data_IF_348187068499
#
_entry.id   IF_348187068499
#
_cell.length_a   1.000
_cell.length_b   1.000
_cell.length_c   1.000
_cell.angle_alpha   90.00
_cell.angle_beta   90.00
_cell.angle_gamma   90.00
#
_symmetry.space_group_name_H-M   'P 1'
#
loop_
_entity.id
_entity.type
_entity.pdbx_description
1 polymer ?
#
# COMPACT_ATOMS: atom_id res chain seq x y z
N UNK A 1 -38.26 13.72 72.01
CA UNK A 1 -39.29 14.02 71.22
C UNK A 1 -39.83 14.41 69.78
N UNK A 2 -39.78 14.38 68.76
CA UNK A 2 -39.57 12.99 68.09
C UNK A 2 -39.81 13.25 66.33
N UNK A 3 -38.73 12.43 66.07
CA UNK A 3 -38.53 12.39 64.48
C UNK A 3 -39.36 12.76 63.54
N UNK A 4 -39.24 13.76 62.27
CA UNK A 4 -39.83 13.58 61.00
C UNK A 4 -38.81 13.39 59.83
N UNK A 5 -38.58 12.16 59.28
CA UNK A 5 -38.39 12.18 58.20
C UNK A 5 -39.47 12.67 57.06
N UNK A 6 -39.04 13.35 56.04
CA UNK A 6 -39.55 14.05 55.07
C UNK A 6 -39.02 13.50 53.80
N UNK A 7 -39.41 12.44 52.79
CA UNK A 7 -39.23 11.28 52.10
C UNK A 7 -39.16 12.46 50.76
N UNK A 8 -38.07 12.12 49.89
CA UNK A 8 -38.08 13.22 48.56
C UNK A 8 -38.81 11.98 47.74
N UNK A 9 -39.88 12.46 47.34
CA UNK A 9 -40.46 11.65 46.25
C UNK A 9 -39.77 11.82 45.11
N UNK A 10 -39.08 11.27 44.50
CA UNK A 10 -38.33 10.93 43.33
C UNK A 10 -39.12 11.03 41.99
N UNK A 11 -39.85 11.99 41.39
CA UNK A 11 -40.24 11.92 39.94
C UNK A 11 -39.38 11.49 39.23
N UNK A 12 -39.94 10.88 37.67
CA UNK A 12 -39.13 10.41 37.12
C UNK A 12 -38.69 11.53 35.94
N UNK A 13 -37.56 11.75 35.55
CA UNK A 13 -36.94 12.72 34.59
C UNK A 13 -37.33 12.20 33.05
N UNK A 14 -38.62 12.61 32.79
CA UNK A 14 -38.80 12.49 31.30
C UNK A 14 -39.53 13.62 30.74
N UNK A 15 -40.30 13.95 31.40
CA UNK A 15 -40.71 15.46 30.76
C UNK A 15 -40.31 17.12 31.30
N UNK A 16 -39.28 17.49 31.35
CA UNK A 16 -39.10 18.48 31.04
C UNK A 16 -37.40 18.51 30.51
N UNK A 17 -37.65 18.97 28.98
CA UNK A 17 -36.60 19.54 28.18
C UNK A 17 -37.29 19.34 26.53
N UNK A 18 -38.62 20.58 26.43
CA UNK A 18 -38.72 21.34 25.07
C UNK A 18 -38.33 22.55 25.02
N UNK A 19 -37.04 22.77 24.27
CA UNK A 19 -36.21 24.10 23.97
C UNK A 19 -34.81 23.32 23.69
N UNK A 20 -34.19 24.22 21.99
CA UNK A 20 -33.42 23.62 21.63
C UNK A 20 -32.17 24.18 21.57
N UNK A 21 -31.19 23.86 22.89
CA UNK A 21 -29.92 23.66 22.82
C UNK A 21 -29.26 23.05 23.85
N UNK A 22 -28.79 21.93 23.92
CA UNK A 22 -28.04 21.14 24.92
C UNK A 22 -27.40 19.80 24.52
N UNK A 23 -26.18 19.86 24.44
CA UNK A 23 -25.49 18.39 23.55
C UNK A 23 -24.83 17.89 25.35
N UNK A 24 -24.98 16.34 25.11
CA UNK A 24 -24.03 16.05 25.49
C UNK A 24 -23.14 15.20 24.37
N UNK A 25 -23.50 15.49 23.34
CA UNK A 25 -22.86 14.90 21.69
C UNK A 25 -22.85 13.40 21.92
N UNK A 26 -23.38 12.88 20.78
CA UNK A 26 -22.35 12.91 19.19
C UNK A 26 -22.40 13.51 18.40
N UNK A 27 -21.35 14.02 17.96
CA UNK A 27 -21.39 14.67 16.66
C UNK A 27 -21.94 13.39 15.54
N UNK A 28 -22.79 13.17 15.27
CA UNK A 28 -23.69 12.23 14.58
C UNK A 28 -22.67 11.30 14.08
N UNK A 29 -22.56 10.29 14.74
CA UNK A 29 -21.39 9.09 14.07
C UNK A 29 -22.20 8.20 13.31
N UNK A 30 -21.32 7.86 12.27
CA UNK A 30 -21.78 7.37 10.70
C UNK A 30 -21.32 5.96 10.54
N UNK A 31 -21.58 4.76 11.21
CA UNK A 31 -21.03 3.79 10.43
C UNK A 31 -21.41 3.46 8.79
N UNK A 32 -19.93 3.23 8.26
CA UNK A 32 -20.15 2.90 6.72
C UNK A 32 -19.23 1.70 6.66
N UNK A 33 -20.03 0.39 5.68
CA UNK A 33 -19.38 -0.59 5.05
C UNK A 33 -19.01 -0.54 3.62
N UNK A 34 -17.69 -0.47 3.45
CA UNK A 34 -17.25 0.29 1.59
C UNK A 34 -15.90 -1.28 1.63
N UNK A 35 -17.28 -2.23 1.11
CA UNK A 35 -16.64 -3.23 -0.04
C UNK A 35 -15.87 -4.27 1.24
N UNK A 36 -16.95 -4.33 2.46
CA UNK A 36 -16.72 -5.21 3.66
C UNK A 36 -15.95 -4.55 4.79
N UNK A 37 -15.01 -3.86 4.23
CA UNK A 37 -14.67 -3.56 5.69
C UNK A 37 -14.42 -2.28 6.30
N UNK A 38 -15.44 -2.04 7.23
CA UNK A 38 -16.00 -0.88 8.67
C UNK A 38 -15.57 -0.14 9.06
N UNK A 39 -16.10 1.05 8.47
CA UNK A 39 -15.33 2.17 8.93
C UNK A 39 -16.37 2.85 10.10
N UNK A 40 -15.88 3.47 11.08
CA UNK A 40 -16.93 4.68 11.80
C UNK A 40 -16.32 6.12 11.76
N UNK A 41 -17.44 6.95 11.08
CA UNK A 41 -16.72 8.52 11.06
C UNK A 41 -18.00 9.37 11.49
N UNK A 42 -17.56 10.67 11.52
CA UNK A 42 -18.18 11.72 12.15
C UNK A 42 -19.58 12.27 10.96
N UNK A 43 -20.60 12.54 11.02
CA UNK A 43 -21.26 13.01 9.83
C UNK A 43 -20.95 14.55 9.27
N UNK A 44 -20.55 14.99 10.02
CA UNK A 44 -19.40 16.14 9.86
C UNK A 44 -18.20 15.94 8.78
N UNK A 45 -17.84 15.09 8.79
CA UNK A 45 -16.81 14.64 8.03
C UNK A 45 -16.99 14.48 6.39
N UNK A 46 -18.33 13.27 6.62
CA UNK A 46 -18.67 13.17 5.41
C UNK A 46 -19.26 14.12 4.66
N UNK A 47 -19.55 15.54 4.84
CA UNK A 47 -20.26 16.91 4.94
C UNK A 47 -18.96 17.49 4.35
N UNK A 48 -17.55 17.47 4.60
CA UNK A 48 -16.55 18.37 4.77
C UNK A 48 -15.96 19.04 3.66
N UNK A 49 -16.63 18.24 2.50
CA UNK A 49 -16.31 18.59 1.08
C UNK A 49 -18.32 18.60 0.11
N UNK A 50 -18.55 19.86 0.15
CA UNK A 50 -19.74 20.00 0.11
C UNK A 50 -20.25 19.22 -1.80
N UNK A 51 -19.11 19.19 -2.52
CA UNK A 51 -19.13 18.53 -3.94
C UNK A 51 -19.06 17.48 -4.20
N UNK A 52 -18.77 16.92 -2.99
CA UNK A 52 -18.22 15.45 -2.77
C UNK A 52 -19.40 14.52 -2.98
N UNK A 53 -19.53 13.04 -3.82
CA UNK A 53 -20.52 12.19 -3.71
C UNK A 53 -20.63 11.88 -2.23
N UNK A 54 -19.96 11.60 -1.34
CA UNK A 54 -20.33 11.57 0.44
C UNK A 54 -21.19 12.99 0.74
N UNK A 55 -20.85 13.81 0.64
CA UNK A 55 -21.36 15.28 1.36
C UNK A 55 -23.09 14.94 0.20
N UNK A 56 -23.16 14.56 -1.03
CA UNK A 56 -24.71 13.87 -1.55
C UNK A 56 -25.16 13.36 -0.97
N UNK A 57 -24.61 12.19 -0.72
CA UNK A 57 -25.22 11.02 0.04
C UNK A 57 -25.66 10.87 1.40
N UNK A 58 -24.99 12.27 2.40
CA UNK A 58 -25.12 12.47 3.87
C UNK A 58 -25.97 13.57 3.82
N UNK A 59 -26.17 14.12 2.77
CA UNK A 59 -26.62 16.03 2.77
C UNK A 59 -28.20 15.92 3.12
N UNK A 60 -28.53 16.74 4.33
CA UNK A 60 -29.85 16.81 4.83
C UNK A 60 -30.73 17.55 3.99
N UNK A 61 -30.42 18.21 2.45
CA UNK A 61 -31.19 19.15 2.01
C UNK A 61 -31.84 18.38 0.24
N UNK A 62 -31.49 17.46 -0.06
CA UNK A 62 -31.92 16.77 -1.23
C UNK A 62 -32.87 15.38 -1.25
N UNK A 63 -33.43 15.56 -0.03
CA UNK A 63 -34.71 14.73 0.11
C UNK A 63 -34.85 14.32 1.67
N UNK A 64 -36.54 14.67 1.88
CA UNK A 64 -36.35 13.99 3.19
C UNK A 64 -36.03 12.34 3.91
N UNK A 65 -36.27 12.49 4.86
CA UNK A 65 -35.96 10.90 5.74
C UNK A 65 -35.75 10.00 4.37
N UNK A 66 -36.30 10.11 3.50
CA UNK A 66 -36.53 9.32 2.22
C UNK A 66 -35.03 9.10 1.60
N UNK A 67 -34.37 10.34 1.00
CA UNK A 67 -32.94 9.87 0.64
C UNK A 67 -32.03 9.40 1.12
N UNK A 68 -31.61 9.66 2.66
CA UNK A 68 -30.52 8.25 2.93
C UNK A 68 -31.52 7.48 3.95
N UNK A 69 -32.62 6.80 3.16
CA UNK A 69 -33.57 5.46 3.23
C UNK A 69 -33.04 4.89 2.11
N UNK A 70 -32.69 5.39 0.61
CA UNK A 70 -31.95 4.42 -0.59
C UNK A 70 -31.09 4.11 -0.35
N UNK A 71 -29.62 4.69 0.34
CA UNK A 71 -27.97 3.91 0.59
C UNK A 71 -28.59 2.51 0.59
N UNK A 72 -27.75 1.84 0.06
CA UNK A 72 -27.75 -0.09 0.33
C UNK A 72 -27.29 0.06 1.81
N UNK A 73 -28.04 -0.87 2.43
CA UNK A 73 -27.49 -1.35 3.62
C UNK A 73 -27.09 -2.89 3.89
N UNK A 74 -25.83 -2.94 4.98
CA UNK A 74 -25.46 -4.60 4.78
C UNK A 74 -26.52 -5.43 6.07
N UNK A 75 -26.47 -6.57 5.93
CA UNK A 75 -26.85 -6.77 7.45
C UNK A 75 -27.17 -6.52 8.84
N UNK A 76 -26.00 -5.76 9.23
CA UNK A 76 -25.95 -4.86 10.30
C UNK A 76 -26.78 -3.66 10.14
N UNK A 77 -27.08 -3.46 9.71
CA UNK A 77 -27.69 -2.09 9.06
C UNK A 77 -26.83 -0.90 8.87
N UNK A 78 -25.61 -0.90 8.73
CA UNK A 78 -24.48 -0.11 8.09
C UNK A 78 -25.04 0.42 6.60
N UNK A 79 -24.39 1.80 6.18
CA UNK A 79 -24.52 2.02 5.15
C UNK A 79 -22.85 1.31 4.26
N UNK A 80 -23.82 0.48 3.35
CA UNK A 80 -22.90 -0.21 2.10
C UNK A 80 -23.01 0.27 0.65
N UNK A 81 -21.28 0.59 0.87
CA UNK A 81 -20.54 1.50 -0.49
C UNK A 81 -19.82 0.61 -0.95
N UNK A 82 -20.04 -0.04 -2.02
CA UNK A 82 -19.54 -0.75 -3.26
C UNK A 82 -18.10 -0.42 -3.60
N UNK A 83 -17.03 -0.43 -2.95
CA UNK A 83 -15.65 0.32 -3.05
C UNK A 83 -14.55 -0.35 -2.62
N UNK A 84 -13.34 0.05 -2.90
CA UNK A 84 -12.06 -0.39 -2.13
C UNK A 84 -12.03 0.12 -0.66
N UNK A 85 -12.80 -0.57 0.05
CA UNK A 85 -12.05 -0.48 2.10
C UNK A 85 -10.87 -0.25 2.15
N UNK A 86 -10.00 -0.38 1.44
CA UNK A 86 -8.40 -0.26 2.42
C UNK A 86 -7.76 0.79 1.76
N UNK A 87 -8.12 1.16 0.42
CA UNK A 87 -7.88 2.60 0.13
C UNK A 87 -8.83 3.26 0.37
N UNK A 88 -10.17 3.16 0.97
CA UNK A 88 -11.12 4.49 1.61
C UNK A 88 -10.41 4.80 2.96
N UNK A 89 -9.43 4.15 3.60
CA UNK A 89 -8.47 4.91 4.72
C UNK A 89 -8.46 6.68 4.35
N UNK A 90 -7.40 6.35 3.11
CA UNK A 90 -6.98 7.63 2.61
C UNK A 90 -7.65 8.90 2.13
N UNK A 91 -8.83 8.29 1.38
CA UNK A 91 -10.22 8.99 1.32
C UNK A 91 -10.66 9.78 2.58
N UNK A 92 -10.92 8.86 3.64
CA UNK A 92 -11.50 9.51 4.79
C UNK A 92 -10.40 10.22 5.82
N UNK A 93 -9.33 9.96 5.41
CA UNK A 93 -8.23 10.95 6.36
C UNK A 93 -8.14 12.38 5.60
N UNK A 94 -7.98 12.35 4.55
CA UNK A 94 -8.00 13.39 3.89
C UNK A 94 -9.54 13.88 3.88
N UNK A 95 -10.48 13.74 4.20
CA UNK A 95 -11.88 14.79 4.67
C UNK A 95 -11.67 14.86 5.82
N UNK A 96 -10.61 14.34 6.90
CA UNK A 96 -10.50 15.09 8.18
C UNK A 96 -9.93 16.22 8.80
N UNK A 97 -8.42 15.76 7.38
CA UNK A 97 -7.52 16.80 7.69
C UNK A 97 -7.09 17.73 6.36
N UNK A 98 -7.76 17.61 5.42
CA UNK A 98 -7.62 17.91 3.77
C UNK A 98 -6.35 18.12 3.29
N UNK A 99 -5.65 16.98 4.14
CA UNK A 99 -4.49 17.30 3.90
C UNK A 99 -3.86 15.41 3.40
N UNK A 100 -3.38 15.36 2.66
CA UNK A 100 -3.18 13.30 1.92
C UNK A 100 -1.52 13.28 2.52
N UNK A 101 -1.93 12.23 3.52
CA UNK A 101 -0.59 11.67 4.00
C UNK A 101 -0.30 10.42 3.86
N UNK A 102 0.54 10.20 2.74
CA UNK A 102 0.79 8.68 2.06
C UNK A 102 2.11 8.44 2.58
N UNK A 103 2.49 7.01 3.01
CA UNK A 103 3.44 6.94 3.37
C UNK A 103 4.79 7.09 2.04
N UNK A 104 5.79 6.75 1.82
CA UNK A 104 7.11 6.78 1.24
C UNK A 104 6.61 5.56 0.27
N UNK A 105 6.91 6.53 -0.75
CA UNK A 105 6.38 5.10 -2.31
C UNK A 105 5.40 4.29 -2.01
N UNK A 106 4.16 5.30 -1.90
CA UNK A 106 2.90 4.53 -2.12
C UNK A 106 2.36 3.73 -3.57
N UNK A 107 2.16 2.59 -3.27
CA UNK A 107 2.36 1.65 -4.57
C UNK A 107 0.53 2.16 -5.14
N UNK A 108 -0.07 2.19 -4.65
CA UNK A 108 -1.39 1.93 -4.90
C UNK A 108 -2.40 3.37 -5.65
N UNK A 109 -1.08 4.07 -5.73
CA UNK A 109 -1.41 6.03 -5.77
C UNK A 109 -2.53 6.05 -7.16
N UNK A 110 -2.49 5.25 -8.39
CA UNK A 110 -3.50 5.04 -9.23
C UNK A 110 -4.88 4.68 -8.92
N UNK A 111 -4.61 3.38 -8.22
CA UNK A 111 -6.22 3.09 -7.56
C UNK A 111 -6.58 4.17 -6.71
N UNK A 112 -5.82 4.85 -5.61
CA UNK A 112 -6.27 5.94 -4.38
C UNK A 112 -6.97 6.81 -6.19
N UNK A 113 -6.28 7.06 -7.10
CA UNK A 113 -7.14 8.66 -7.67
C UNK A 113 -8.20 7.81 -8.07
N UNK A 114 -8.38 6.80 -8.80
CA UNK A 114 -9.74 6.27 -9.34
C UNK A 114 -10.69 6.43 -8.00
N UNK A 115 -10.48 6.09 -7.01
CA UNK A 115 -11.50 6.40 -5.71
C UNK A 115 -11.90 7.98 -5.24
N UNK A 116 -10.85 8.78 -5.64
CA UNK A 116 -10.42 10.07 -5.34
C UNK A 116 -12.00 10.74 -6.42
N UNK A 117 -11.43 10.22 -7.35
CA UNK A 117 -12.85 10.56 -9.02
C UNK A 117 -13.87 9.94 -8.52
N UNK A 118 -14.00 8.86 -8.07
CA UNK A 118 -15.66 8.09 -7.47
C UNK A 118 -15.97 8.94 -6.66
N UNK A 119 -15.12 9.51 -5.55
CA UNK A 119 -16.01 10.18 -4.68
C UNK A 119 -16.15 11.85 -4.87
N UNK A 120 -15.75 12.20 -6.05
CA UNK A 120 -16.01 13.94 -6.54
C UNK A 120 -14.92 14.57 -5.80
N UNK A 121 -13.66 14.37 -4.96
CA UNK A 121 -12.78 15.04 -4.45
C UNK A 121 -12.25 15.30 -5.24
N UNK A 122 -12.35 16.50 -6.21
CA UNK A 122 -11.68 17.30 -6.86
C UNK A 122 -9.99 17.66 -6.59
N UNK A 123 -9.56 18.38 -5.07
CA UNK A 123 -8.41 18.70 -4.84
C UNK A 123 -7.47 17.78 -4.46
N UNK A 124 -8.16 16.38 -3.90
CA UNK A 124 -7.44 15.14 -4.04
C UNK A 124 -6.67 14.68 -5.18
N UNK A 125 -8.20 14.59 -6.07
CA UNK A 125 -7.19 14.34 -7.31
C UNK A 125 -6.51 15.40 -8.10
N UNK A 126 -6.41 16.75 -7.89
CA UNK A 126 -4.86 17.32 -7.85
C UNK A 126 -3.99 16.78 -7.72
N UNK A 127 -4.11 16.92 -6.22
CA UNK A 127 -3.02 16.50 -5.42
C UNK A 127 -2.30 15.14 -5.81
N UNK A 128 -3.01 14.05 -5.99
CA UNK A 128 -2.83 12.70 -6.22
C UNK A 128 -2.25 12.91 -8.33
N UNK A 129 -2.88 13.79 -9.23
CA UNK A 129 -2.62 13.82 -10.22
C UNK A 129 -0.83 14.58 -10.37
N UNK A 130 -0.67 13.71 -11.17
CA UNK A 130 1.15 14.68 -11.42
C UNK A 130 1.42 15.76 -12.13
N UNK A 131 1.53 16.40 -10.89
CA UNK A 131 1.85 18.11 -11.25
C UNK A 131 3.13 18.06 -12.11
N UNK A 132 2.51 18.86 -12.78
CA UNK A 132 4.08 19.48 -14.22
C UNK A 132 4.80 20.44 -12.88
N UNK A 133 5.47 20.17 -12.13
CA UNK A 133 6.08 21.25 -11.39
C UNK A 133 7.15 21.27 -12.61
N UNK A 134 7.28 22.63 -13.27
CA UNK A 134 8.59 23.40 -13.70
C UNK A 134 9.50 23.64 -12.66
N UNK A 135 10.62 22.80 -12.45
CA UNK A 135 11.63 22.59 -11.45
C UNK A 135 11.35 22.19 -10.05
N UNK A 136 11.63 21.06 -9.78
CA UNK A 136 12.65 20.36 -9.09
C UNK A 136 12.25 18.40 -8.99
N UNK A 137 13.05 17.99 -9.41
CA UNK A 137 13.20 16.75 -8.64
C UNK A 137 12.47 15.49 -9.30
N UNK A 138 13.02 15.20 -10.47
CA UNK A 138 13.29 13.49 -11.00
C UNK A 138 11.68 12.76 -11.26
N UNK A 139 10.86 13.24 -11.98
CA UNK A 139 10.01 11.76 -13.29
C UNK A 139 10.26 10.45 -12.68
N UNK A 140 10.02 9.83 -12.06
CA UNK A 140 8.25 8.74 -12.80
C UNK A 140 8.26 9.48 -14.37
N UNK A 141 8.33 7.79 -14.69
CA UNK A 141 7.63 7.81 -16.39
C UNK A 141 6.86 6.02 -15.66
N UNK A 142 5.59 6.15 -15.51
CA UNK A 142 4.80 5.05 -15.17
C UNK A 142 4.68 4.17 -16.60
N UNK A 143 4.57 3.07 -16.54
CA UNK A 143 4.37 1.70 -17.51
C UNK A 143 3.12 2.12 -18.20
N UNK A 144 3.43 2.25 -19.25
CA UNK A 144 1.74 2.35 -20.28
C UNK A 144 1.73 0.96 -20.72
N UNK A 145 0.37 0.35 -20.43
CA UNK A 145 -0.32 -0.74 -21.41
C UNK A 145 0.09 -0.74 -22.90
N UNK A 146 0.48 -1.82 -23.93
CA UNK A 146 1.16 -2.22 -24.79
C UNK A 146 -0.85 -1.83 -25.31
N UNK A 147 -1.26 -0.92 -26.12
CA UNK A 147 -1.31 -0.74 -27.28
C UNK A 147 -0.80 -0.14 -28.99
N UNK A 148 -1.14 -0.83 -29.65
CA UNK A 148 -0.35 -1.07 -31.14
C UNK A 148 -0.16 0.07 -32.25
N UNK A 149 1.02 0.20 -32.27
CA UNK A 149 1.14 1.25 -33.53
C UNK A 149 -0.16 2.24 -34.34
N UNK A 150 0.59 3.40 -34.57
CA UNK A 150 0.62 3.96 -35.95
C UNK A 150 1.67 5.34 -35.77
N UNK A 151 1.93 4.97 -36.21
CA UNK A 151 3.33 6.07 -37.37
C UNK A 151 3.34 7.94 -37.09
N UNK A 152 3.81 8.73 -36.54
CA UNK A 152 3.99 9.80 -36.77
C UNK A 152 5.51 10.69 -36.20
N UNK A 153 6.07 11.30 -37.14
CA UNK A 153 7.51 11.49 -37.04
C UNK A 153 7.69 12.68 -36.28
N UNK A 154 9.25 12.55 -35.38
CA UNK A 154 9.50 13.57 -34.71
C UNK A 154 10.93 12.94 -33.85
N UNK A 155 12.23 13.10 -34.70
CA UNK A 155 13.53 12.28 -34.73
C UNK A 155 14.69 12.49 -34.11
N UNK A 156 14.73 13.33 -32.95
CA UNK A 156 15.49 13.56 -32.34
C UNK A 156 15.57 13.47 -30.69
N UNK A 157 14.48 13.56 -30.00
CA UNK A 157 14.57 14.07 -28.76
C UNK A 157 13.83 12.32 -28.29
N UNK A 158 13.42 11.40 -29.19
CA UNK A 158 13.10 10.07 -28.82
C UNK A 158 14.09 9.16 -28.68
N UNK A 159 15.23 9.00 -29.58
CA UNK A 159 16.23 8.19 -29.93
C UNK A 159 17.13 8.12 -28.40
N UNK A 160 17.10 9.91 -27.69
CA UNK A 160 17.84 9.61 -26.44
C UNK A 160 17.14 9.42 -25.20
N UNK A 161 15.78 9.27 -25.25
CA UNK A 161 14.63 9.21 -24.39
C UNK A 161 15.06 7.51 -23.81
N UNK A 162 14.72 6.70 -25.40
CA UNK A 162 14.43 5.41 -25.47
C UNK A 162 15.62 4.47 -25.71
N UNK A 163 17.24 5.29 -25.49
CA UNK A 163 18.58 4.86 -25.26
C UNK A 163 18.48 5.04 -23.62
N UNK A 164 17.69 5.88 -22.99
CA UNK A 164 17.80 6.07 -21.28
C UNK A 164 16.55 4.65 -20.86
N UNK A 165 15.90 4.89 -21.47
CA UNK A 165 14.87 3.37 -20.57
C UNK A 165 15.87 2.19 -20.57
N UNK A 166 16.45 2.18 -21.93
CA UNK A 166 16.64 0.94 -22.01
C UNK A 166 18.01 0.59 -20.80
N UNK A 167 18.21 1.66 -20.28
CA UNK A 167 19.70 1.12 -19.33
C UNK A 167 19.08 1.43 -17.71
N UNK A 168 18.07 1.98 -17.64
CA UNK A 168 17.27 2.19 -16.19
C UNK A 168 16.50 1.04 -15.85
N UNK A 169 16.55 0.87 -14.77
CA UNK A 169 15.31 -0.80 -14.33
C UNK A 169 16.13 -0.89 -12.86
N UNK A 170 14.70 -1.74 -12.48
CA UNK A 170 15.09 -2.65 -10.96
C UNK A 170 16.12 -3.49 -11.14
N UNK A 171 17.07 -3.93 -10.40
CA UNK A 171 17.87 -5.28 -10.05
C UNK A 171 17.46 -5.68 -8.81
N UNK A 172 16.90 -6.90 -8.62
CA UNK A 172 16.69 -7.64 -7.15
C UNK A 172 17.63 -8.92 -6.89
N UNK A 173 18.57 -8.71 -5.60
CA UNK A 173 18.76 -9.24 -4.97
C UNK A 173 18.50 -10.42 -4.12
N UNK A 174 18.47 -11.49 -3.96
CA UNK A 174 17.82 -12.28 -2.58
C UNK A 174 18.54 -13.01 -2.35
N UNK A 175 18.38 -13.92 -1.16
CA UNK A 175 19.25 -15.71 -0.51
C UNK A 175 17.83 -16.04 0.37
N UNK A 176 17.88 -17.17 0.54
CA UNK A 176 17.41 -18.30 1.25
C UNK A 176 17.81 -18.74 2.67
N UNK A 177 17.74 -18.29 3.77
CA UNK A 177 18.42 -18.45 5.00
C UNK A 177 17.47 -20.07 5.04
N UNK A 178 18.21 -20.56 6.06
CA UNK A 178 17.97 -21.93 7.06
C UNK A 178 18.24 -21.79 8.17
N UNK A 179 17.46 -21.57 9.07
CA UNK A 179 17.46 -21.82 10.70
C UNK A 179 16.89 -23.32 11.04
N UNK A 180 18.02 -24.08 11.82
CA UNK A 180 17.07 -25.65 12.50
C UNK A 180 17.28 -24.95 13.98
N UNK A 181 16.19 -25.09 14.96
CA UNK A 181 16.13 -25.50 16.35
C UNK A 181 16.94 -26.59 16.35
N UNK A 182 18.50 -26.51 16.97
CA UNK A 182 18.82 -27.34 17.54
C UNK A 182 19.54 -27.04 18.71
N UNK A 183 18.03 -27.82 19.75
CA UNK A 183 18.78 -27.47 21.40
C UNK A 183 20.35 -27.88 21.31
N UNK A 184 20.82 -26.36 22.29
CA UNK A 184 22.25 -26.15 22.80
C UNK A 184 22.71 -24.82 23.25
N UNK A 185 23.26 -25.52 24.39
CA UNK A 185 23.17 -23.76 25.43
C UNK A 185 24.82 -23.29 24.90
N UNK A 186 25.00 -22.47 23.95
CA UNK A 186 25.75 -21.74 22.95
C UNK A 186 25.07 -20.84 22.53
N UNK A 187 25.26 -19.21 22.90
CA UNK A 187 25.12 -17.77 21.86
C UNK A 187 25.92 -18.55 20.95
N UNK A 188 25.51 -19.01 19.90
CA UNK A 188 26.32 -19.12 19.19
C UNK A 188 26.33 -18.06 18.00
N UNK A 189 27.78 -18.22 17.59
CA UNK A 189 27.99 -16.90 16.53
C UNK A 189 27.59 -16.88 15.27
N UNK A 190 26.62 -17.45 15.29
CA UNK A 190 26.36 -17.70 13.61
C UNK A 190 26.08 -16.94 12.34
N UNK A 191 27.54 -16.86 12.16
CA UNK A 191 27.84 -16.12 10.68
C UNK A 191 26.75 -16.63 9.69
N UNK A 192 26.16 -15.33 8.97
CA UNK A 192 25.64 -15.02 7.82
C UNK A 192 25.76 -16.10 6.91
N UNK A 193 24.86 -17.25 7.00
CA UNK A 193 25.22 -18.28 5.91
C UNK A 193 24.47 -17.92 4.70
N UNK A 194 24.82 -17.58 3.12
CA UNK A 194 24.45 -17.48 2.04
C UNK A 194 24.62 -19.18 1.04
N UNK A 195 23.73 -19.62 1.04
CA UNK A 195 23.64 -20.80 -0.15
C UNK A 195 23.87 -20.56 -1.21
N UNK A 196 23.25 -19.60 -2.04
CA UNK A 196 22.75 -19.15 -2.88
C UNK A 196 22.17 -17.34 -3.66
N UNK A 197 23.06 -16.60 -4.01
CA UNK A 197 22.35 -15.48 -4.00
C UNK A 197 21.80 -15.67 -5.44
N UNK A 198 20.21 -15.36 -5.75
CA UNK A 198 19.55 -15.53 -6.62
C UNK A 198 19.40 -13.69 -6.90
N UNK A 199 19.23 -13.04 -8.46
CA UNK A 199 18.96 -12.46 -9.13
C UNK A 199 17.66 -12.37 -9.98
N UNK A 200 16.81 -11.14 -9.90
CA UNK A 200 15.69 -11.10 -10.07
C UNK A 200 16.01 -9.57 -11.17
N UNK A 201 15.35 -9.11 -12.69
CA UNK A 201 15.25 -8.06 -13.00
C UNK A 201 15.25 -8.37 -14.82
N UNK A 202 15.71 -6.99 -15.35
CA UNK A 202 15.53 -7.25 -17.03
C UNK A 202 17.12 -7.76 -16.80
N UNK A 203 16.84 -8.58 -18.25
CA UNK A 203 18.43 -10.06 -18.16
C UNK A 203 19.42 -8.85 -18.92
N UNK A 204 19.40 -8.05 -19.56
CA UNK A 204 20.18 -7.33 -19.90
C UNK A 204 20.41 -6.44 -18.89
N UNK A 205 20.43 -5.87 -17.82
CA UNK A 205 20.88 -5.37 -17.24
C UNK A 205 21.86 -6.20 -16.11
N UNK A 206 21.01 -7.84 -15.97
CA UNK A 206 21.84 -8.53 -14.83
C UNK A 206 23.00 -9.16 -16.01
N UNK A 207 23.10 -8.97 -16.28
CA UNK A 207 24.24 -9.22 -17.43
C UNK A 207 25.17 -8.41 -17.71
N UNK A 208 25.41 -7.05 -17.59
CA UNK A 208 25.52 -6.14 -17.79
C UNK A 208 26.40 -5.93 -16.54
N UNK A 209 25.14 -6.00 -15.14
CA UNK A 209 26.45 -5.59 -14.07
C UNK A 209 26.73 -7.10 -13.49
N UNK A 210 26.68 -8.79 -13.84
CA UNK A 210 27.18 -9.67 -13.40
C UNK A 210 27.89 -10.43 -14.31
N UNK A 211 28.03 -10.13 -15.47
CA UNK A 211 28.65 -10.62 -16.74
C UNK A 211 28.88 -12.36 -16.42
N UNK A 212 30.03 -12.69 -16.06
CA UNK A 212 30.10 -14.28 -16.09
C UNK A 212 30.25 -14.91 -14.69
N UNK A 213 29.59 -13.99 -13.85
CA UNK A 213 29.39 -14.69 -12.52
C UNK A 213 28.05 -14.84 -12.31
N UNK A 214 27.05 -14.64 -13.05
CA UNK A 214 25.79 -15.02 -13.36
C UNK A 214 25.62 -16.04 -14.16
N UNK A 215 24.89 -16.93 -13.83
CA UNK A 215 24.23 -18.39 -13.73
C UNK A 215 23.18 -17.98 -14.05
N UNK A 216 22.92 -18.63 -15.70
CA UNK A 216 21.74 -19.08 -16.47
C UNK A 216 21.17 -19.72 -16.73
N UNK A 217 21.33 -21.36 -15.80
CA UNK A 217 21.44 -22.63 -16.36
C UNK A 217 19.63 -23.46 -15.81
N UNK A 218 19.02 -22.11 -14.90
CA UNK A 218 17.68 -22.51 -14.89
C UNK A 218 17.04 -21.70 -15.75
N UNK A 219 17.48 -20.62 -16.66
CA UNK A 219 16.76 -19.55 -17.45
C UNK A 219 17.21 -19.31 -18.75
N UNK A 220 18.29 -20.73 -19.41
CA UNK A 220 19.23 -20.03 -20.66
C UNK A 220 18.21 -19.90 -21.90
N UNK A 221 18.34 -18.66 -22.72
CA UNK A 221 17.94 -18.62 -24.49
C UNK A 221 17.25 -17.60 -23.87
N UNK A 222 16.92 -16.72 -23.17
CA UNK A 222 15.80 -15.82 -23.28
C UNK A 222 16.34 -14.47 -23.62
N UNK A 223 15.48 -13.79 -24.47
CA UNK A 223 15.82 -12.50 -25.19
C UNK A 223 16.42 -11.17 -23.83
N UNK A 224 17.49 -10.09 -24.05
CA UNK A 224 17.68 -9.62 -23.47
C UNK A 224 17.03 -8.43 -22.60
N UNK A 225 15.99 -8.05 -23.28
CA UNK A 225 15.00 -7.63 -23.38
C UNK A 225 13.75 -7.59 -22.34
N UNK A 226 13.59 -9.27 -21.74
CA UNK A 226 13.17 -9.69 -20.60
C UNK A 226 13.46 -9.43 -19.98
N UNK A 227 12.68 -9.89 -19.07
CA UNK A 227 12.82 -9.80 -17.16
C UNK A 227 13.06 -11.65 -17.02
N UNK A 228 13.79 -12.13 -15.78
CA UNK A 228 13.99 -12.88 -15.12
C UNK A 228 13.89 -13.22 -14.02
N UNK A 229 13.71 -14.47 -13.26
CA UNK A 229 13.96 -14.67 -11.57
C UNK A 229 14.19 -15.50 -10.87
N UNK A 230 15.29 -16.48 -12.06
CA UNK A 230 15.11 -17.54 -12.15
C UNK A 230 16.87 -17.55 -12.10
N UNK A 231 17.65 -16.34 -12.25
CA UNK A 231 19.52 -16.14 -12.40
C UNK A 231 19.93 -16.67 -10.93
N UNK A 232 20.90 -16.86 -10.70
CA UNK A 232 21.49 -16.63 -9.54
C UNK A 232 23.29 -16.44 -9.97
N UNK A 233 24.32 -15.95 -8.69
CA UNK A 233 25.54 -15.61 -8.63
C UNK A 233 26.43 -17.10 -8.07
N UNK A 234 27.35 -17.16 -9.29
CA UNK A 234 28.43 -18.17 -8.92
C UNK A 234 29.09 -18.19 -7.73
N UNK A 235 29.08 -16.82 -7.38
CA UNK A 235 29.65 -17.05 -5.49
C UNK A 235 28.20 -16.71 -4.21
N UNK A 236 28.62 -16.38 -3.15
CA UNK A 236 27.64 -16.39 -2.39
C UNK A 236 28.12 -14.88 -1.51
N UNK A 237 28.92 -14.38 -1.62
CA UNK A 237 29.52 -13.00 -0.60
C UNK A 237 28.34 -12.66 -1.16
N UNK A 238 27.37 -11.72 -0.07
CA UNK A 238 26.48 -10.96 -0.56
C UNK A 238 27.25 -9.21 -0.96
N UNK A 239 28.11 -9.15 0.06
CA UNK A 239 28.72 -7.39 -0.23
C UNK A 239 29.24 -7.70 -1.75
N UNK A 240 29.93 -8.95 -2.36
CA UNK A 240 30.64 -8.83 -3.66
C UNK A 240 29.38 -8.55 -4.34
N UNK A 241 28.36 -8.85 -4.30
CA UNK A 241 27.34 -8.47 -5.13
C UNK A 241 26.86 -6.99 -5.31
N UNK A 242 26.64 -6.49 -4.02
CA UNK A 242 26.27 -4.95 -3.91
C UNK A 242 27.35 -4.31 -4.19
N UNK A 243 28.48 -4.38 -3.69
CA UNK A 243 29.83 -4.06 -4.81
C UNK A 243 29.53 -3.49 -6.24
N UNK A 244 29.58 -4.65 -6.98
CA UNK A 244 29.63 -4.64 -8.45
C UNK A 244 28.35 -4.01 -8.76
N UNK A 245 26.53 -3.72 -7.80
CA UNK A 245 25.99 -2.93 -8.52
C UNK A 245 25.88 -1.75 -8.00
N UNK A 246 26.95 -1.33 -7.19
CA UNK A 246 27.05 0.10 -6.68
C UNK A 246 27.89 0.61 -7.81
N UNK A 247 29.15 -0.61 -8.14
CA UNK A 247 29.93 0.21 -9.18
C UNK A 247 29.45 0.36 -10.33
N UNK A 248 28.45 -0.21 -10.64
CA UNK A 248 27.81 -0.32 -12.23
C UNK A 248 25.99 0.97 -11.69
N UNK A 249 26.26 1.87 -10.30
CA UNK A 249 25.34 2.72 -10.61
C UNK A 249 24.23 2.52 -9.49
N UNK A 250 23.94 1.22 -9.54
CA UNK A 250 22.77 1.24 -9.07
C UNK A 250 23.10 1.57 -7.33
N UNK A 251 21.90 2.28 -6.84
CA UNK A 251 21.93 2.11 -5.14
C UNK A 251 20.26 1.34 -4.55
N UNK A 252 20.74 0.86 -3.59
CA UNK A 252 19.78 -0.01 -2.60
C UNK A 252 18.70 0.94 -2.32
N UNK A 253 17.68 0.88 -2.65
CA UNK A 253 16.26 1.40 -2.44
C UNK A 253 15.49 0.80 -1.20
N UNK A 254 15.74 -0.73 -0.96
CA UNK A 254 14.38 -1.14 -0.01
C UNK A 254 15.58 -2.35 -0.04
N UNK A 255 14.94 -2.84 1.39
CA UNK A 255 15.06 -4.83 1.63
C UNK A 255 13.95 -5.01 2.82
N UNK A 256 14.20 -6.62 2.58
CA UNK A 256 12.77 -7.11 3.23
C UNK A 256 13.18 -8.21 3.45
N UNK A 257 12.74 -8.82 4.54
CA UNK A 257 13.36 -10.13 5.03
C UNK A 257 12.18 -11.17 5.38
N UNK A 258 11.57 -11.99 4.73
CA UNK A 258 10.17 -12.98 5.51
C UNK A 258 11.03 -14.43 6.26
N UNK A 259 10.35 -14.67 7.40
CA UNK A 259 10.87 -15.88 8.10
C UNK A 259 9.51 -17.15 7.68
N UNK A 260 9.57 -18.32 7.65
CA UNK A 260 8.17 -18.85 7.21
C UNK A 260 8.71 -20.14 8.07
N UNK A 261 8.10 -20.90 8.94
CA UNK A 261 8.15 -21.98 9.62
C UNK A 261 7.94 -23.63 9.02
N UNK A 262 8.17 -24.01 8.50
CA UNK A 262 7.76 -26.00 8.12
C UNK A 262 7.95 -26.71 8.95
N UNK A 263 6.67 -27.60 9.31
CA UNK A 263 6.81 -28.94 9.78
C UNK A 263 7.27 -29.86 8.94
N UNK A 264 8.81 -30.23 9.59
CA UNK A 264 9.42 -31.75 9.40
C UNK A 264 8.40 -32.89 9.13
N UNK A 265 7.74 -33.05 10.15
CA UNK A 265 7.17 -34.72 10.38
C UNK A 265 5.56 -34.22 11.22
N UNK A 266 4.81 -34.92 11.05
CA UNK A 266 3.76 -34.57 11.68
C UNK A 266 3.94 -35.41 13.39
N UNK A 267 4.91 -35.91 13.69
CA UNK A 267 5.17 -36.71 15.16
C UNK A 267 6.45 -36.23 15.56
N UNK A 268 6.95 -35.30 15.62
CA UNK A 268 8.16 -34.47 15.82
C UNK A 268 7.84 -32.73 16.06
N UNK A 269 8.16 -32.74 17.01
CA UNK A 269 8.00 -30.98 17.10
C UNK A 269 9.62 -30.06 16.67
N UNK A 270 9.84 -30.83 15.72
CA UNK A 270 11.23 -29.98 14.80
C UNK A 270 10.99 -29.40 13.46
N UNK A 271 10.46 -28.22 14.04
CA UNK A 271 10.64 -26.66 12.94
C UNK A 271 11.79 -26.65 12.19
N UNK A 272 11.20 -26.54 11.08
CA UNK A 272 12.75 -25.50 9.96
C UNK A 272 11.98 -24.46 10.00
N UNK A 273 13.30 -23.19 9.91
CA UNK A 273 12.70 -21.71 9.87
C UNK A 273 13.32 -22.09 8.66
N UNK A 274 12.90 -21.38 7.37
CA UNK A 274 13.50 -20.44 6.25
C UNK A 274 13.09 -19.10 6.42
N UNK A 275 14.19 -18.45 6.09
CA UNK A 275 13.81 -17.19 5.89
C UNK A 275 14.13 -16.96 4.39
N UNK A 276 13.55 -15.65 3.82
CA UNK A 276 13.98 -15.27 2.19
C UNK A 276 14.10 -13.69 2.48
N UNK A 277 15.47 -12.74 2.46
CA UNK A 277 15.94 -11.81 2.55
C UNK A 277 16.31 -11.58 0.84
N UNK A 278 15.47 -10.01 0.69
CA UNK A 278 15.90 -9.74 -0.56
C UNK A 278 16.11 -8.09 -0.40
N UNK A 279 16.64 -7.78 -1.29
CA UNK A 279 17.66 -6.04 -1.55
C UNK A 279 17.30 -5.70 -2.94
N UNK A 280 16.47 -4.53 -3.19
CA UNK A 280 16.21 -4.19 -4.66
C UNK A 280 16.45 -2.97 -4.64
N UNK A 281 17.76 -2.91 -6.25
CA UNK A 281 18.55 -2.03 -6.27
C UNK A 281 17.67 -1.10 -7.46
N UNK A 282 18.04 0.12 -7.89
CA UNK A 282 17.60 1.19 -9.37
C UNK A 282 18.77 1.82 -9.19
#
# INVERSE_FOLDING_TARGET
MALKEAGGSILPISDMVSGPSGSPFPEVVVELNVGGQVYVTRHSTLLSVPDSTLATMFSPCRGGPAAARQLPRDSRARFFIDRDGFLFRYVLDYLRDKQLALPEHFPEKERLLREAEYFQLGDLVKLLSPKVTKQSSLNDEGCQSDLEDSNSQGSSDRLQRAALDKRSGFLTVGYRGSYTTVRDNQADAKFRRVARIMVCGRIALAKEVFGETLNESRDPDRPPEKYTSRFYLKFTYLEQAFDRLSEAGFHMVACNSTGTAAFINQYRDDKIWSSYTEYIFF
#
